data_IF_576898822253
#
_entry.id   IF_576898822253
#
_cell.length_a   1.000
_cell.length_b   1.000
_cell.length_c   1.000
_cell.angle_alpha   90.00
_cell.angle_beta   90.00
_cell.angle_gamma   90.00
#
_symmetry.space_group_name_H-M   'P 1'
#
loop_
_entity.id
_entity.type
_entity.pdbx_description
1 polymer ?
2 non-polymer ?
3 non-polymer ?
4 non-polymer ?
5 water ?
#
# COMPACT_ATOMS: atom_id res chain seq x y z
N UNK A 22 -5.40 25.87 -1.45
CA UNK A 22 -4.67 24.85 -2.26
C UNK A 22 -4.91 25.00 -3.77
N UNK A 23 -3.89 24.67 -4.60
CA UNK A 23 -4.06 24.59 -6.05
C UNK A 23 -4.96 23.41 -6.45
N UNK A 24 -5.42 23.37 -7.69
CA UNK A 24 -6.06 22.16 -8.25
C UNK A 24 -5.11 20.98 -8.05
N UNK A 25 -5.66 19.78 -7.89
CA UNK A 25 -4.83 18.62 -7.59
C UNK A 25 -3.64 18.46 -8.54
N UNK A 26 -3.85 18.55 -9.86
CA UNK A 26 -2.74 18.40 -10.80
C UNK A 26 -1.65 19.46 -10.60
N UNK A 27 -2.05 20.69 -10.37
CA UNK A 27 -1.08 21.76 -10.14
C UNK A 27 -0.31 21.51 -8.85
N UNK A 28 -0.99 21.04 -7.81
CA UNK A 28 -0.30 20.70 -6.56
C UNK A 28 0.70 19.55 -6.78
N UNK A 29 0.30 18.53 -7.51
CA UNK A 29 1.21 17.43 -7.81
C UNK A 29 2.47 17.96 -8.50
N UNK A 30 2.30 18.83 -9.49
CA UNK A 30 3.44 19.41 -10.20
C UNK A 30 4.33 20.20 -9.25
N UNK A 31 3.70 21.00 -8.40
CA UNK A 31 4.43 21.79 -7.40
C UNK A 31 5.28 20.92 -6.48
N UNK A 32 4.71 19.78 -6.09
CA UNK A 32 5.42 18.80 -5.29
C UNK A 32 6.67 18.26 -6.02
N UNK A 33 6.59 17.97 -7.33
CA UNK A 33 7.80 17.59 -8.09
C UNK A 33 8.84 18.68 -8.10
N UNK A 34 8.40 19.91 -8.33
CA UNK A 34 9.32 21.03 -8.37
C UNK A 34 10.02 21.15 -7.00
N UNK A 35 9.25 21.00 -5.92
CA UNK A 35 9.82 21.22 -4.61
C UNK A 35 10.71 20.09 -4.15
N UNK A 36 10.32 18.86 -4.50
CA UNK A 36 11.09 17.67 -4.11
C UNK A 36 12.28 17.36 -5.04
N UNK A 37 12.25 17.90 -6.26
CA UNK A 37 13.16 17.52 -7.36
C UNK A 37 13.06 16.04 -7.75
N UNK A 38 11.95 15.42 -7.40
CA UNK A 38 11.74 14.00 -7.62
C UNK A 38 10.50 13.76 -8.47
N UNK A 39 10.28 12.50 -8.82
CA UNK A 39 9.09 12.12 -9.57
C UNK A 39 8.00 11.75 -8.60
N UNK A 40 6.81 12.25 -8.90
CA UNK A 40 5.58 11.85 -8.23
C UNK A 40 4.75 11.05 -9.20
N UNK A 41 4.09 10.00 -8.73
CA UNK A 41 3.10 9.29 -9.52
C UNK A 41 1.82 9.24 -8.73
N UNK A 42 0.68 9.48 -9.37
CA UNK A 42 -0.57 9.62 -8.65
C UNK A 42 -1.77 9.18 -9.48
N UNK A 43 -2.67 8.41 -8.86
CA UNK A 43 -4.00 8.15 -9.37
C UNK A 43 -5.02 8.46 -8.29
N UNK A 44 -6.14 9.02 -8.73
CA UNK A 44 -7.35 9.16 -7.93
C UNK A 44 -8.44 8.46 -8.72
N UNK A 45 -9.08 7.48 -8.11
CA UNK A 45 -10.02 6.60 -8.81
C UNK A 45 -11.29 6.38 -7.95
N UNK A 46 -12.47 6.41 -8.56
CA UNK A 46 -13.68 6.04 -7.86
C UNK A 46 -13.63 4.56 -7.48
N UNK A 47 -13.81 4.27 -6.19
CA UNK A 47 -13.72 2.89 -5.73
C UNK A 47 -14.79 2.01 -6.37
N UNK A 48 -16.03 2.50 -6.38
CA UNK A 48 -17.13 1.69 -6.88
C UNK A 48 -17.03 1.41 -8.38
N UNK A 49 -16.65 2.39 -9.18
CA UNK A 49 -16.69 2.20 -10.63
C UNK A 49 -15.35 2.04 -11.34
N UNK A 50 -14.26 2.53 -10.74
CA UNK A 50 -12.99 2.53 -11.43
C UNK A 50 -12.75 3.74 -12.28
N UNK A 51 -13.67 4.70 -12.26
CA UNK A 51 -13.46 5.99 -12.97
C UNK A 51 -12.15 6.61 -12.50
N UNK A 52 -11.29 6.95 -13.44
CA UNK A 52 -10.06 7.66 -13.10
C UNK A 52 -10.31 9.15 -13.16
N UNK A 53 -10.16 9.84 -12.04
CA UNK A 53 -10.26 11.30 -12.07
C UNK A 53 -8.93 11.90 -12.43
N UNK A 54 -7.93 11.68 -11.58
CA UNK A 54 -6.66 12.34 -11.74
C UNK A 54 -5.63 11.27 -12.02
N UNK A 55 -4.74 11.55 -12.96
CA UNK A 55 -3.68 10.65 -13.31
C UNK A 55 -2.46 11.51 -13.60
N UNK A 56 -1.34 11.16 -12.98
CA UNK A 56 -0.06 11.82 -13.23
C UNK A 56 1.03 10.77 -13.16
N UNK A 57 1.79 10.62 -14.24
CA UNK A 57 2.81 9.58 -14.36
C UNK A 57 2.20 8.24 -13.99
N UNK A 58 0.96 8.02 -14.40
CA UNK A 58 0.24 6.88 -13.89
C UNK A 58 0.72 5.55 -14.45
N UNK A 59 1.45 5.60 -15.57
CA UNK A 59 2.00 4.40 -16.15
C UNK A 59 3.50 4.27 -15.93
N UNK A 60 4.08 5.14 -15.09
CA UNK A 60 5.50 5.04 -14.77
C UNK A 60 5.71 4.18 -13.53
N UNK A 61 6.88 3.55 -13.46
CA UNK A 61 7.22 2.63 -12.38
C UNK A 61 7.72 3.34 -11.14
N UNK A 62 7.27 2.85 -9.98
CA UNK A 62 7.72 3.31 -8.68
C UNK A 62 7.90 2.10 -7.78
N UNK A 63 8.91 2.13 -6.89
CA UNK A 63 9.03 1.08 -5.89
C UNK A 63 7.77 1.00 -5.02
N UNK A 64 7.26 -0.21 -4.78
CA UNK A 64 6.12 -0.38 -3.90
C UNK A 64 6.46 -0.16 -2.43
N UNK A 65 7.68 -0.52 -2.02
CA UNK A 65 8.04 -0.56 -0.61
C UNK A 65 6.96 -1.36 0.15
N UNK A 66 6.63 -0.94 1.36
CA UNK A 66 5.69 -1.71 2.19
C UNK A 66 4.27 -1.71 1.67
N UNK A 67 3.95 -0.89 0.65
CA UNK A 67 2.60 -0.95 0.09
C UNK A 67 2.30 -2.31 -0.53
N UNK A 68 3.33 -3.09 -0.86
CA UNK A 68 3.10 -4.42 -1.43
C UNK A 68 2.33 -5.32 -0.45
N UNK A 69 2.40 -5.01 0.84
CA UNK A 69 1.80 -5.87 1.87
C UNK A 69 0.30 -6.01 1.73
N UNK A 70 -0.37 -5.01 1.15
CA UNK A 70 -1.80 -5.14 0.92
C UNK A 70 -2.10 -6.21 -0.16
N UNK A 71 -1.36 -6.17 -1.27
CA UNK A 71 -1.51 -7.17 -2.31
C UNK A 71 -1.16 -8.55 -1.81
N UNK A 72 -0.09 -8.62 -1.00
CA UNK A 72 0.31 -9.85 -0.36
C UNK A 72 -0.84 -10.49 0.40
N UNK A 73 -1.51 -9.73 1.25
CA UNK A 73 -2.60 -10.30 2.00
C UNK A 73 -3.82 -10.57 1.15
N UNK A 74 -3.96 -9.88 0.01
CA UNK A 74 -4.98 -10.30 -0.98
C UNK A 74 -4.71 -11.71 -1.48
N UNK A 75 -3.45 -12.01 -1.77
CA UNK A 75 -3.10 -13.36 -2.22
C UNK A 75 -3.35 -14.40 -1.12
N UNK A 76 -3.08 -14.04 0.13
CA UNK A 76 -3.33 -14.93 1.26
C UNK A 76 -4.85 -15.20 1.34
N UNK A 77 -5.65 -14.13 1.25
CA UNK A 77 -7.08 -14.27 1.33
C UNK A 77 -7.63 -15.14 0.20
N UNK A 78 -7.06 -15.01 -1.00
CA UNK A 78 -7.50 -15.83 -2.12
C UNK A 78 -7.26 -17.32 -1.79
N UNK A 79 -6.14 -17.63 -1.16
CA UNK A 79 -5.89 -19.00 -0.74
C UNK A 79 -6.89 -19.46 0.33
N UNK A 80 -7.22 -18.56 1.28
CA UNK A 80 -8.25 -18.89 2.27
C UNK A 80 -9.59 -19.23 1.59
N UNK A 81 -9.99 -18.40 0.63
CA UNK A 81 -11.25 -18.60 -0.04
C UNK A 81 -11.28 -19.94 -0.78
N UNK A 82 -10.14 -20.35 -1.34
CA UNK A 82 -10.04 -21.61 -2.06
C UNK A 82 -9.90 -22.83 -1.15
N UNK A 83 -9.85 -22.60 0.16
CA UNK A 83 -9.69 -23.70 1.11
C UNK A 83 -8.26 -24.19 1.21
N UNK A 84 -7.32 -23.38 0.72
CA UNK A 84 -5.90 -23.74 0.78
C UNK A 84 -5.14 -23.11 1.96
N UNK A 85 -5.84 -22.30 2.74
CA UNK A 85 -5.24 -21.56 3.84
C UNK A 85 -6.33 -21.27 4.86
N UNK A 86 -5.94 -21.02 6.11
CA UNK A 86 -6.89 -20.55 7.12
C UNK A 86 -6.26 -19.37 7.80
N UNK A 87 -7.04 -18.32 8.06
CA UNK A 87 -6.51 -17.21 8.83
C UNK A 87 -6.17 -17.62 10.27
N UNK A 88 -6.80 -18.69 10.75
CA UNK A 88 -6.54 -19.20 12.08
C UNK A 88 -5.23 -19.94 12.19
N UNK A 89 -4.69 -20.42 11.08
CA UNK A 89 -3.54 -21.32 11.15
C UNK A 89 -2.34 -20.67 11.83
N UNK A 90 -1.78 -21.32 12.85
CA UNK A 90 -0.65 -20.74 13.56
C UNK A 90 0.65 -21.11 12.90
N UNK A 91 1.48 -20.09 12.66
CA UNK A 91 2.80 -20.26 12.09
C UNK A 91 3.82 -20.07 13.19
N UNK A 92 4.66 -21.07 13.41
CA UNK A 92 5.76 -20.92 14.33
C UNK A 92 7.03 -20.67 13.54
N UNK A 93 7.86 -19.79 14.07
CA UNK A 93 9.05 -19.33 13.38
C UNK A 93 10.15 -19.15 14.39
N UNK A 94 11.35 -18.86 13.89
CA UNK A 94 12.55 -18.82 14.72
C UNK A 94 13.21 -17.45 14.63
N UNK A 95 14.02 -17.15 15.63
CA UNK A 95 14.65 -15.85 15.68
C UNK A 95 15.54 -15.56 14.48
N UNK A 96 16.23 -16.59 13.99
CA UNK A 96 17.10 -16.44 12.84
C UNK A 96 16.34 -16.10 11.55
N UNK A 97 15.02 -16.30 11.56
CA UNK A 97 14.15 -15.96 10.44
C UNK A 97 13.87 -14.48 10.36
N UNK A 98 14.00 -13.77 11.48
CA UNK A 98 13.58 -12.37 11.55
C UNK A 98 14.50 -11.44 10.76
N UNK A 99 13.90 -10.45 10.13
CA UNK A 99 14.64 -9.38 9.46
C UNK A 99 14.42 -8.09 10.23
N UNK A 100 15.06 -7.03 9.77
CA UNK A 100 14.93 -5.72 10.38
C UNK A 100 13.47 -5.27 10.52
N UNK A 101 13.12 -4.71 11.67
CA UNK A 101 11.80 -4.13 11.96
C UNK A 101 10.69 -5.20 12.04
N UNK A 102 10.65 -5.85 13.20
CA UNK A 102 9.73 -6.91 13.50
C UNK A 102 9.05 -6.66 14.85
N UNK A 103 8.37 -5.49 15.00
CA UNK A 103 7.85 -5.09 16.32
C UNK A 103 6.85 -6.07 16.91
N UNK A 104 6.04 -6.71 16.06
CA UNK A 104 5.05 -7.65 16.53
C UNK A 104 5.63 -9.04 16.56
N UNK A 105 6.22 -9.46 15.44
CA UNK A 105 6.67 -10.83 15.31
C UNK A 105 7.80 -11.21 16.28
N UNK A 106 8.65 -10.25 16.66
CA UNK A 106 9.71 -10.60 17.63
C UNK A 106 9.15 -10.94 19.00
N UNK A 107 7.91 -10.54 19.28
CA UNK A 107 7.23 -10.86 20.54
C UNK A 107 6.66 -12.27 20.62
N UNK A 108 6.67 -13.01 19.50
CA UNK A 108 5.96 -14.29 19.41
C UNK A 108 6.81 -15.46 18.95
N UNK A 109 8.09 -15.43 19.30
CA UNK A 109 8.95 -16.55 18.99
C UNK A 109 8.50 -17.86 19.61
N UNK A 110 8.01 -17.81 20.85
CA UNK A 110 7.60 -19.01 21.55
C UNK A 110 6.25 -19.52 21.08
N UNK A 111 5.29 -18.61 20.88
CA UNK A 111 3.90 -19.01 20.68
C UNK A 111 3.40 -18.91 19.25
N UNK A 112 4.17 -18.29 18.36
CA UNK A 112 3.79 -18.18 16.97
C UNK A 112 2.74 -17.12 16.76
N UNK A 113 2.32 -16.96 15.50
CA UNK A 113 1.27 -16.03 15.12
C UNK A 113 0.39 -16.69 14.11
N UNK A 114 -0.91 -16.40 14.14
CA UNK A 114 -1.77 -16.92 13.08
C UNK A 114 -1.53 -16.19 11.77
N UNK A 115 -1.94 -16.83 10.67
CA UNK A 115 -1.85 -16.19 9.37
C UNK A 115 -2.57 -14.84 9.38
N UNK A 116 -3.77 -14.79 9.98
CA UNK A 116 -4.48 -13.53 10.06
C UNK A 116 -3.74 -12.51 10.91
N UNK A 117 -3.18 -12.92 12.05
CA UNK A 117 -2.36 -12.02 12.85
C UNK A 117 -1.15 -11.51 12.09
N UNK A 118 -0.57 -12.38 11.26
CA UNK A 118 0.57 -11.95 10.45
C UNK A 118 0.16 -10.88 9.43
N UNK A 119 -0.99 -11.07 8.78
CA UNK A 119 -1.47 -10.02 7.88
C UNK A 119 -1.77 -8.72 8.64
N UNK A 120 -2.38 -8.81 9.83
CA UNK A 120 -2.61 -7.61 10.62
C UNK A 120 -1.27 -6.94 10.94
N UNK A 121 -0.27 -7.73 11.35
CA UNK A 121 1.02 -7.14 11.69
C UNK A 121 1.68 -6.49 10.45
N UNK A 122 1.62 -7.18 9.32
CA UNK A 122 2.20 -6.64 8.10
C UNK A 122 1.52 -5.35 7.68
N UNK A 123 0.19 -5.36 7.60
CA UNK A 123 -0.52 -4.21 7.10
C UNK A 123 -0.60 -3.07 8.14
N UNK A 124 -0.87 -3.39 9.40
CA UNK A 124 -1.16 -2.33 10.34
C UNK A 124 0.06 -1.85 11.10
N UNK A 125 1.12 -2.67 11.16
CA UNK A 125 2.35 -2.32 11.88
C UNK A 125 3.57 -2.27 10.96
N UNK A 126 3.40 -2.68 9.70
CA UNK A 126 4.49 -2.79 8.73
C UNK A 126 5.60 -3.70 9.24
N UNK A 127 5.20 -4.79 9.90
CA UNK A 127 6.16 -5.76 10.42
C UNK A 127 6.79 -6.53 9.25
N UNK A 128 8.08 -6.37 9.07
CA UNK A 128 8.75 -6.95 7.90
C UNK A 128 8.85 -8.46 7.94
N UNK A 129 9.12 -9.03 9.11
CA UNK A 129 9.21 -10.48 9.22
C UNK A 129 7.84 -11.11 9.00
N UNK A 130 6.77 -10.48 9.51
CA UNK A 130 5.43 -10.97 9.24
C UNK A 130 5.20 -11.03 7.74
N UNK A 131 5.58 -9.97 7.02
CA UNK A 131 5.43 -9.96 5.56
C UNK A 131 6.21 -11.11 4.90
N UNK A 132 7.44 -11.35 5.32
CA UNK A 132 8.23 -12.43 4.74
C UNK A 132 7.64 -13.81 5.03
N UNK A 133 7.14 -14.01 6.25
CA UNK A 133 6.46 -15.27 6.60
C UNK A 133 5.25 -15.50 5.69
N UNK A 134 4.46 -14.46 5.46
CA UNK A 134 3.35 -14.55 4.56
C UNK A 134 3.80 -14.80 3.11
N UNK A 135 4.86 -14.11 2.69
CA UNK A 135 5.35 -14.24 1.31
C UNK A 135 5.74 -15.69 1.06
N UNK A 136 6.30 -16.38 2.06
CA UNK A 136 6.67 -17.77 1.94
C UNK A 136 5.45 -18.60 1.57
N UNK A 137 4.30 -18.33 2.21
CA UNK A 137 3.09 -19.12 2.01
C UNK A 137 2.47 -18.99 0.61
N UNK A 138 2.77 -17.90 -0.10
CA UNK A 138 2.18 -17.67 -1.41
C UNK A 138 3.16 -17.95 -2.55
N UNK A 139 4.29 -18.59 -2.25
CA UNK A 139 5.27 -18.94 -3.27
C UNK A 139 6.33 -17.87 -3.48
N UNK A 140 6.55 -17.05 -2.45
CA UNK A 140 7.58 -16.01 -2.53
C UNK A 140 7.23 -14.91 -3.50
N UNK A 141 8.20 -14.03 -3.78
CA UNK A 141 8.00 -12.96 -4.76
C UNK A 141 7.48 -13.44 -6.12
N UNK A 142 7.99 -14.56 -6.63
CA UNK A 142 7.48 -15.11 -7.89
C UNK A 142 6.01 -15.53 -7.78
N UNK A 143 5.65 -16.17 -6.68
CA UNK A 143 4.26 -16.53 -6.42
C UNK A 143 3.32 -15.34 -6.32
N UNK A 144 3.77 -14.29 -5.64
CA UNK A 144 2.94 -13.10 -5.55
C UNK A 144 2.76 -12.45 -6.92
N UNK A 145 3.84 -12.42 -7.71
CA UNK A 145 3.77 -11.88 -9.06
C UNK A 145 2.80 -12.71 -9.91
N UNK A 146 2.85 -14.04 -9.77
CA UNK A 146 1.91 -14.90 -10.47
C UNK A 146 0.45 -14.61 -10.09
N UNK A 147 0.22 -14.33 -8.80
CA UNK A 147 -1.12 -13.98 -8.32
C UNK A 147 -1.58 -12.67 -8.99
N UNK A 148 -0.67 -11.70 -9.04
CA UNK A 148 -0.98 -10.43 -9.73
C UNK A 148 -1.39 -10.68 -11.19
N UNK A 149 -0.65 -11.52 -11.88
CA UNK A 149 -1.02 -11.85 -13.26
C UNK A 149 -2.40 -12.51 -13.32
N UNK A 150 -2.70 -13.36 -12.34
CA UNK A 150 -3.99 -14.07 -12.29
C UNK A 150 -5.16 -13.13 -12.14
N UNK A 151 -4.95 -11.99 -11.48
CA UNK A 151 -6.01 -11.01 -11.35
C UNK A 151 -5.94 -9.93 -12.42
N UNK A 152 -5.07 -10.13 -13.42
CA UNK A 152 -5.03 -9.25 -14.58
C UNK A 152 -4.15 -8.01 -14.42
N UNK A 153 -3.27 -7.99 -13.41
CA UNK A 153 -2.24 -6.97 -13.32
C UNK A 153 -0.99 -7.53 -13.99
N UNK A 154 -0.67 -7.00 -15.17
CA UNK A 154 0.46 -7.45 -15.96
C UNK A 154 1.69 -6.59 -15.77
N UNK A 155 1.66 -5.69 -14.78
CA UNK A 155 2.69 -4.69 -14.62
C UNK A 155 3.42 -4.80 -13.28
N UNK A 156 2.66 -4.84 -12.19
CA UNK A 156 3.25 -4.91 -10.85
C UNK A 156 4.07 -6.17 -10.70
N UNK A 157 5.23 -6.06 -10.04
CA UNK A 157 6.09 -7.22 -9.87
C UNK A 157 6.78 -7.13 -8.52
N UNK A 158 6.84 -8.26 -7.83
CA UNK A 158 7.69 -8.38 -6.65
C UNK A 158 8.81 -9.37 -6.99
N UNK A 159 10.03 -8.99 -6.65
CA UNK A 159 11.22 -9.75 -7.00
C UNK A 159 12.02 -10.19 -5.78
N UNK A 160 11.95 -9.39 -4.72
CA UNK A 160 12.75 -9.62 -3.53
C UNK A 160 11.88 -9.64 -2.27
N UNK A 161 12.53 -9.99 -1.17
CA UNK A 161 11.91 -10.10 0.15
C UNK A 161 12.20 -8.83 0.94
N UNK A 162 11.56 -8.68 2.10
CA UNK A 162 11.98 -7.63 3.01
C UNK A 162 13.35 -7.99 3.56
N UNK A 163 14.29 -7.05 3.64
CA UNK A 163 14.12 -5.62 3.35
C UNK A 163 14.78 -5.19 2.03
N UNK A 164 15.34 -6.13 1.26
CA UNK A 164 16.04 -5.74 0.03
C UNK A 164 15.11 -5.10 -1.00
N UNK A 165 13.80 -5.39 -0.94
CA UNK A 165 12.87 -4.87 -1.93
C UNK A 165 12.72 -3.35 -1.85
N UNK A 166 13.30 -2.74 -0.82
CA UNK A 166 13.24 -1.29 -0.64
C UNK A 166 14.37 -0.48 -1.24
N UNK A 167 15.25 -1.16 -1.98
CA UNK A 167 16.49 -0.53 -2.43
C UNK A 167 16.29 0.66 -3.36
N UNK A 168 15.25 0.60 -4.17
CA UNK A 168 14.87 1.72 -5.02
C UNK A 168 16.06 2.23 -5.86
N UNK A 169 16.79 1.30 -6.48
CA UNK A 169 17.88 1.71 -7.35
C UNK A 169 17.33 2.46 -8.55
N UNK A 170 18.00 3.56 -8.94
CA UNK A 170 17.53 4.26 -10.12
C UNK A 170 17.45 3.31 -11.32
N UNK A 171 16.31 3.36 -12.00
CA UNK A 171 16.11 2.59 -13.21
C UNK A 171 15.84 1.09 -13.08
N UNK A 172 15.79 0.60 -11.85
CA UNK A 172 15.62 -0.82 -11.56
C UNK A 172 14.12 -1.13 -11.55
N UNK A 173 13.69 -2.08 -12.38
CA UNK A 173 12.27 -2.45 -12.47
C UNK A 173 11.83 -3.39 -11.35
N UNK A 174 12.77 -3.96 -10.59
CA UNK A 174 12.39 -4.89 -9.52
C UNK A 174 11.50 -4.23 -8.49
N UNK A 175 10.50 -4.98 -8.02
CA UNK A 175 9.73 -4.55 -6.83
C UNK A 175 8.96 -3.24 -7.07
N UNK A 176 8.45 -3.08 -8.29
CA UNK A 176 7.75 -1.87 -8.67
C UNK A 176 6.29 -2.12 -9.05
N UNK A 177 5.52 -1.04 -9.01
CA UNK A 177 4.19 -0.99 -9.59
C UNK A 177 4.09 0.29 -10.39
N UNK A 178 2.91 0.56 -10.95
CA UNK A 178 2.61 1.89 -11.46
C UNK A 178 1.37 2.37 -10.69
N UNK A 179 1.17 3.68 -10.61
CA UNK A 179 -0.04 4.14 -9.92
C UNK A 179 -1.32 3.54 -10.49
N UNK A 180 -1.41 3.48 -11.83
CA UNK A 180 -2.61 2.92 -12.46
C UNK A 180 -2.82 1.45 -12.13
N UNK A 181 -1.74 0.67 -12.17
CA UNK A 181 -1.87 -0.76 -11.90
C UNK A 181 -2.19 -1.02 -10.46
N UNK A 182 -1.53 -0.31 -9.55
CA UNK A 182 -1.82 -0.50 -8.13
C UNK A 182 -3.25 -0.10 -7.80
N UNK A 183 -3.73 1.01 -8.33
CA UNK A 183 -5.10 1.40 -8.06
C UNK A 183 -6.07 0.35 -8.58
N UNK A 184 -5.88 -0.10 -9.83
CA UNK A 184 -6.77 -1.11 -10.40
C UNK A 184 -6.73 -2.41 -9.61
N UNK A 185 -5.54 -2.81 -9.18
CA UNK A 185 -5.38 -4.02 -8.39
C UNK A 185 -6.08 -3.92 -7.03
N UNK A 186 -5.90 -2.80 -6.35
CA UNK A 186 -6.58 -2.62 -5.08
C UNK A 186 -8.08 -2.68 -5.27
N UNK A 187 -8.59 -2.02 -6.30
CA UNK A 187 -10.01 -2.06 -6.56
C UNK A 187 -10.49 -3.48 -6.80
N UNK A 188 -9.71 -4.25 -7.58
CA UNK A 188 -10.08 -5.65 -7.83
C UNK A 188 -10.16 -6.44 -6.53
N UNK A 189 -9.16 -6.24 -5.67
CA UNK A 189 -9.14 -7.00 -4.41
C UNK A 189 -10.29 -6.63 -3.50
N UNK A 190 -10.62 -5.35 -3.46
CA UNK A 190 -11.57 -4.88 -2.48
C UNK A 190 -13.01 -5.05 -2.93
N UNK A 191 -13.27 -5.04 -4.24
CA UNK A 191 -14.63 -4.90 -4.73
C UNK A 191 -15.10 -5.85 -5.81
N UNK A 192 -14.19 -6.57 -6.47
CA UNK A 192 -14.57 -7.25 -7.74
C UNK A 192 -15.14 -8.63 -7.56
N UNK A 193 -15.28 -9.09 -6.32
CA UNK A 193 -15.77 -10.45 -6.05
C UNK A 193 -14.81 -11.55 -6.50
N UNK A 194 -13.56 -11.18 -6.80
CA UNK A 194 -12.49 -12.18 -6.89
C UNK A 194 -12.29 -12.83 -5.52
N UNK A 195 -12.27 -12.00 -4.48
CA UNK A 195 -12.25 -12.46 -3.10
C UNK A 195 -13.70 -12.58 -2.62
N UNK A 196 -13.91 -13.46 -1.64
CA UNK A 196 -15.22 -13.63 -1.04
C UNK A 196 -15.63 -12.36 -0.31
N UNK A 197 -16.91 -12.27 0.02
CA UNK A 197 -17.40 -11.12 0.76
C UNK A 197 -16.63 -10.94 2.08
N UNK A 198 -16.48 -12.02 2.84
CA UNK A 198 -15.76 -11.92 4.11
C UNK A 198 -14.31 -11.49 3.90
N UNK A 199 -13.67 -12.04 2.88
CA UNK A 199 -12.27 -11.66 2.60
C UNK A 199 -12.12 -10.20 2.16
N UNK A 200 -13.03 -9.72 1.32
CA UNK A 200 -13.01 -8.30 0.93
C UNK A 200 -13.16 -7.43 2.17
N UNK A 201 -14.06 -7.84 3.07
CA UNK A 201 -14.27 -7.08 4.29
C UNK A 201 -13.02 -7.10 5.20
N UNK A 202 -12.35 -8.24 5.27
CA UNK A 202 -11.14 -8.36 6.08
C UNK A 202 -10.02 -7.47 5.53
N UNK A 203 -9.81 -7.47 4.22
CA UNK A 203 -8.71 -6.69 3.64
C UNK A 203 -8.94 -5.21 3.92
N UNK A 204 -10.19 -4.78 3.73
CA UNK A 204 -10.56 -3.41 4.01
C UNK A 204 -10.28 -3.06 5.49
N UNK A 205 -10.73 -3.93 6.40
CA UNK A 205 -10.55 -3.67 7.82
C UNK A 205 -9.07 -3.55 8.21
N UNK A 206 -8.21 -4.40 7.64
CA UNK A 206 -6.77 -4.26 7.92
C UNK A 206 -6.26 -2.86 7.56
N UNK A 207 -6.69 -2.34 6.39
CA UNK A 207 -6.28 -1.00 6.00
C UNK A 207 -6.87 0.08 6.90
N UNK A 208 -8.12 -0.08 7.31
CA UNK A 208 -8.73 0.82 8.28
C UNK A 208 -7.91 0.89 9.57
N UNK A 209 -7.37 -0.26 9.98
CA UNK A 209 -6.65 -0.39 11.23
C UNK A 209 -5.17 0.00 11.20
N UNK A 210 -4.66 0.55 10.10
CA UNK A 210 -3.26 0.93 10.05
C UNK A 210 -2.86 1.78 11.25
N UNK A 211 -1.80 1.37 11.93
CA UNK A 211 -1.33 2.15 13.08
C UNK A 211 -0.15 3.05 12.71
N UNK A 212 0.51 2.79 11.59
CA UNK A 212 1.70 3.54 11.24
C UNK A 212 1.37 4.98 10.83
N UNK A 213 0.36 5.14 9.97
CA UNK A 213 -0.04 6.45 9.49
C UNK A 213 -1.50 6.81 9.72
N UNK A 214 -2.39 5.81 9.86
CA UNK A 214 -3.82 6.07 9.98
C UNK A 214 -4.17 7.14 11.02
N UNK A 215 -3.72 6.96 12.27
CA UNK A 215 -4.09 7.93 13.31
C UNK A 215 -3.54 9.33 12.99
N UNK A 216 -2.31 9.41 12.49
CA UNK A 216 -1.74 10.70 12.11
C UNK A 216 -2.57 11.37 11.02
N UNK A 217 -2.92 10.62 9.98
CA UNK A 217 -3.75 11.17 8.94
C UNK A 217 -5.09 11.66 9.48
N UNK A 218 -5.74 10.86 10.32
CA UNK A 218 -7.01 11.31 10.90
C UNK A 218 -6.89 12.63 11.66
N UNK A 219 -5.75 12.80 12.34
CA UNK A 219 -5.53 14.01 13.13
C UNK A 219 -5.48 15.28 12.29
N UNK A 220 -5.20 15.15 10.99
CA UNK A 220 -5.15 16.31 10.09
C UNK A 220 -6.31 16.36 9.08
N UNK A 221 -7.15 15.33 9.06
CA UNK A 221 -8.28 15.32 8.13
C UNK A 221 -9.45 16.07 8.73
N UNK A 222 -10.19 16.84 7.93
CA UNK A 222 -11.39 17.43 8.48
C UNK A 222 -12.36 16.35 8.97
N UNK A 223 -13.16 16.72 9.96
CA UNK A 223 -14.25 15.85 10.39
C UNK A 223 -15.05 15.39 9.17
N UNK A 224 -15.43 14.12 9.17
CA UNK A 224 -16.30 13.56 8.15
C UNK A 224 -15.58 12.78 7.07
N UNK A 225 -14.25 12.85 7.05
CA UNK A 225 -13.46 12.20 6.01
C UNK A 225 -12.96 10.83 6.47
N UNK A 226 -13.32 9.82 5.72
CA UNK A 226 -12.89 8.44 5.89
C UNK A 226 -11.44 8.27 5.45
N UNK A 227 -10.65 7.52 6.20
CA UNK A 227 -9.35 7.09 5.71
C UNK A 227 -9.10 5.61 6.03
N UNK A 228 -8.53 4.91 5.07
CA UNK A 228 -7.91 3.59 5.30
C UNK A 228 -6.64 3.63 4.44
N UNK A 229 -5.57 2.95 4.85
CA UNK A 229 -4.31 3.16 4.14
C UNK A 229 -3.27 2.11 4.41
N UNK A 230 -2.30 2.08 3.51
CA UNK A 230 -0.99 1.49 3.79
C UNK A 230 0.06 2.41 3.22
N UNK A 231 1.05 2.75 4.02
CA UNK A 231 2.16 3.58 3.56
C UNK A 231 3.44 2.77 3.36
N UNK A 232 4.41 3.40 2.68
CA UNK A 232 5.70 2.81 2.50
C UNK A 232 6.77 3.87 2.42
N UNK A 233 7.99 3.45 2.71
CA UNK A 233 9.18 4.30 2.54
C UNK A 233 10.34 3.41 2.16
N UNK A 234 11.28 3.94 1.37
CA UNK A 234 12.44 3.19 0.92
C UNK A 234 13.63 4.09 0.72
N UNK A 235 14.61 3.61 -0.04
CA UNK A 235 15.85 4.35 -0.23
C UNK A 235 15.66 5.42 -1.30
N UNK A 236 16.63 6.32 -1.37
CA UNK A 236 16.64 7.37 -2.40
C UNK A 236 15.36 8.21 -2.40
N UNK A 237 14.81 8.42 -1.20
CA UNK A 237 13.62 9.23 -1.05
C UNK A 237 12.32 8.54 -1.35
N UNK A 238 12.34 7.25 -1.69
CA UNK A 238 11.08 6.58 -2.08
C UNK A 238 10.08 6.67 -0.93
N UNK A 239 8.82 6.94 -1.26
CA UNK A 239 7.77 7.10 -0.27
C UNK A 239 6.47 6.85 -0.97
N UNK A 240 5.46 6.34 -0.28
CA UNK A 240 4.19 6.16 -0.95
C UNK A 240 3.06 5.85 -0.03
N UNK A 241 1.86 5.92 -0.57
CA UNK A 241 0.66 5.59 0.15
C UNK A 241 -0.36 5.04 -0.83
N UNK A 242 -1.04 3.97 -0.41
CA UNK A 242 -2.25 3.50 -1.05
C UNK A 242 -3.37 3.72 -0.04
N UNK A 243 -4.43 4.39 -0.46
CA UNK A 243 -5.44 4.82 0.47
C UNK A 243 -6.84 4.76 -0.11
N UNK A 244 -7.80 4.68 0.80
CA UNK A 244 -9.20 4.92 0.52
C UNK A 244 -9.59 6.18 1.28
N UNK A 245 -10.30 7.09 0.61
CA UNK A 245 -10.58 8.44 1.12
C UNK A 245 -11.93 8.88 0.63
N UNK A 246 -12.67 9.57 1.48
CA UNK A 246 -13.89 10.19 1.02
C UNK A 246 -14.61 10.95 2.09
N UNK A 247 -15.48 11.89 1.69
CA UNK A 247 -16.30 12.62 2.62
C UNK A 247 -17.50 11.79 3.06
N UNK A 248 -18.28 12.31 4.00
CA UNK A 248 -19.47 11.62 4.47
C UNK A 248 -19.13 10.22 5.03
N UNK A 249 -17.91 10.08 5.57
CA UNK A 249 -17.48 8.84 6.22
C UNK A 249 -17.56 7.62 5.30
N UNK A 250 -17.30 7.85 4.02
CA UNK A 250 -17.35 6.80 3.00
C UNK A 250 -16.01 6.63 2.30
N UNK A 251 -15.66 5.38 2.01
CA UNK A 251 -14.47 5.11 1.18
C UNK A 251 -14.81 5.36 -0.28
N UNK A 252 -14.88 6.61 -0.70
CA UNK A 252 -15.35 6.94 -2.04
C UNK A 252 -14.31 6.68 -3.12
N UNK A 253 -13.06 7.01 -2.83
CA UNK A 253 -11.99 6.95 -3.84
C UNK A 253 -10.76 6.24 -3.32
N UNK A 254 -10.11 5.56 -4.27
CA UNK A 254 -8.74 5.09 -4.09
C UNK A 254 -7.81 6.21 -4.48
N UNK A 255 -6.83 6.50 -3.63
CA UNK A 255 -5.78 7.44 -3.96
C UNK A 255 -4.46 6.73 -3.78
N UNK A 256 -3.65 6.72 -4.84
CA UNK A 256 -2.34 6.11 -4.82
C UNK A 256 -1.33 7.20 -5.15
N UNK A 257 -0.37 7.42 -4.25
CA UNK A 257 0.69 8.40 -4.49
C UNK A 257 2.02 7.72 -4.20
N UNK A 258 2.95 7.79 -5.15
CA UNK A 258 4.31 7.35 -4.95
C UNK A 258 5.26 8.51 -5.25
N UNK A 259 6.38 8.55 -4.54
CA UNK A 259 7.47 9.50 -4.76
C UNK A 259 8.73 8.69 -4.95
N UNK A 260 9.63 9.14 -5.83
CA UNK A 260 10.93 8.49 -5.98
C UNK A 260 11.97 9.50 -6.38
N UNK A 261 13.23 9.14 -6.09
CA UNK A 261 14.39 9.91 -6.53
C UNK A 261 14.35 11.38 -6.13
N UNK A 262 14.11 11.57 -4.84
CA UNK A 262 14.20 12.87 -4.24
C UNK A 262 15.13 12.80 -3.04
N UNK A 263 15.96 13.85 -2.81
CA UNK A 263 16.83 13.86 -1.63
C UNK A 263 16.14 14.40 -0.37
N UNK A 264 14.84 14.67 -0.45
CA UNK A 264 14.15 15.40 0.60
C UNK A 264 14.02 14.61 1.90
N UNK A 265 13.96 15.34 3.00
CA UNK A 265 13.73 14.73 4.29
C UNK A 265 12.39 13.98 4.29
N UNK A 266 12.26 13.01 5.19
CA UNK A 266 11.00 12.31 5.38
C UNK A 266 9.87 13.28 5.70
N UNK A 267 10.14 14.26 6.56
CA UNK A 267 9.12 15.23 6.90
C UNK A 267 8.60 15.99 5.68
N UNK A 268 9.50 16.37 4.78
CA UNK A 268 9.11 17.11 3.59
C UNK A 268 8.33 16.23 2.61
N UNK A 269 8.72 14.97 2.49
CA UNK A 269 7.96 14.02 1.67
C UNK A 269 6.55 13.82 2.25
N UNK A 270 6.45 13.66 3.56
CA UNK A 270 5.15 13.55 4.20
C UNK A 270 4.29 14.79 3.92
N UNK A 271 4.89 15.97 4.05
CA UNK A 271 4.15 17.21 3.89
C UNK A 271 3.70 17.43 2.44
N UNK A 272 4.49 16.96 1.47
CA UNK A 272 4.08 17.07 0.07
C UNK A 272 2.91 16.14 -0.24
N UNK A 273 2.95 14.93 0.29
CA UNK A 273 1.83 14.00 0.11
C UNK A 273 0.57 14.60 0.76
N UNK A 274 0.72 15.13 1.97
CA UNK A 274 -0.40 15.78 2.64
C UNK A 274 -0.93 16.95 1.84
N UNK A 275 -0.05 17.72 1.21
CA UNK A 275 -0.47 18.83 0.35
C UNK A 275 -1.31 18.37 -0.84
N UNK A 276 -0.94 17.25 -1.44
CA UNK A 276 -1.75 16.69 -2.51
C UNK A 276 -3.10 16.30 -1.95
N UNK A 277 -3.13 15.65 -0.77
CA UNK A 277 -4.39 15.35 -0.11
C UNK A 277 -5.24 16.58 0.12
N UNK A 278 -4.64 17.66 0.61
CA UNK A 278 -5.38 18.91 0.82
C UNK A 278 -6.03 19.44 -0.46
N UNK A 279 -5.28 19.39 -1.57
CA UNK A 279 -5.82 19.83 -2.85
C UNK A 279 -7.00 18.97 -3.25
N UNK A 280 -6.92 17.66 -3.04
CA UNK A 280 -8.07 16.79 -3.37
C UNK A 280 -9.29 17.15 -2.56
N UNK A 281 -9.09 17.31 -1.26
CA UNK A 281 -10.17 17.64 -0.32
C UNK A 281 -10.84 18.97 -0.66
N UNK A 282 -10.03 19.98 -1.01
CA UNK A 282 -10.58 21.31 -1.31
C UNK A 282 -11.23 21.37 -2.69
N UNK A 283 -10.91 20.42 -3.56
CA UNK A 283 -11.47 20.38 -4.91
C UNK A 283 -12.05 18.98 -5.16
N UNK A 284 -12.96 18.52 -4.29
CA UNK A 284 -13.37 17.11 -4.34
C UNK A 284 -14.33 16.79 -5.48
N UNK A 285 -15.20 17.74 -5.81
CA UNK A 285 -16.24 17.47 -6.80
C UNK A 285 -15.73 17.71 -8.20
N UNK A 286 -15.26 16.63 -8.84
CA UNK A 286 -14.78 16.69 -10.22
C UNK A 286 -15.29 15.49 -10.98
#
# INVERSE_FOLDING_TARGET
MRYIRLCIISLLATLPLAVHASPQPLEQIKLSESQLSGRVGMIEMDLASGRTLTAWRADERFPMMSTFKVVLCGAVLARVDAGDEQLERKIHYRQQDLVDYSPVSEKHLADGMTVGELCAAAITMSDNSAANLLLATVGGPAGLTAFLRQIGDNVTRLDRWETELNEALPGDARDTTTPASMAATLRKLLTSQRLSARSQRQLLQWMVDDRVAGPLIRSVLPAGWFIADKTGAGERGARGIVALLGPNNKAERIVVIYLRDTPASMAERNQQIAGIGAALIEHWQR
#
